data_IF_499658530577
#
_entry.id   IF_499658530577
#
_cell.length_a   1.000
_cell.length_b   1.000
_cell.length_c   1.000
_cell.angle_alpha   90.00
_cell.angle_beta   90.00
_cell.angle_gamma   90.00
#
_symmetry.space_group_name_H-M   'P 1'
#
loop_
_entity.id
_entity.type
_entity.pdbx_description
1 polymer ?
#
# COMPACT_ATOMS: atom_id res chain seq x y z
N UNK A 1 -4.55 23.26 15.80
CA UNK A 1 -3.64 23.81 15.09
C UNK A 1 -4.02 24.43 14.01
N UNK A 2 -3.56 25.37 13.32
CA UNK A 2 -3.94 25.76 12.03
C UNK A 2 -3.94 25.09 10.96
N UNK A 3 -3.81 24.06 10.07
CA UNK A 3 -3.77 23.75 8.97
C UNK A 3 -3.74 24.44 7.56
N UNK A 4 -2.76 25.15 6.97
CA UNK A 4 -3.05 25.97 6.01
C UNK A 4 -4.04 25.73 4.70
N UNK A 5 -4.99 26.47 4.35
CA UNK A 5 -5.77 26.49 3.15
C UNK A 5 -4.67 25.78 2.02
N UNK A 6 -3.96 26.27 1.70
CA UNK A 6 -3.16 26.17 0.74
C UNK A 6 -2.60 24.66 0.96
N UNK A 7 -2.34 24.21 1.87
CA UNK A 7 -1.52 22.59 2.02
C UNK A 7 -3.39 22.17 1.93
N UNK A 8 -4.47 22.11 2.38
CA UNK A 8 -5.66 21.30 2.35
C UNK A 8 -6.04 21.41 0.59
N UNK A 9 -5.65 22.30 0.03
CA UNK A 9 -5.98 22.19 -1.93
C UNK A 9 -4.77 21.78 -2.52
N UNK A 10 -3.68 21.88 -1.87
CA UNK A 10 -2.92 20.88 -2.69
C UNK A 10 -2.88 18.75 -2.40
N UNK A 11 -3.35 19.05 -1.35
CA UNK A 11 -3.75 17.74 -0.67
C UNK A 11 -5.27 17.01 -1.12
N UNK A 12 -6.24 17.71 -1.15
CA UNK A 12 -7.43 17.07 -1.40
C UNK A 12 -8.23 18.16 -2.73
N UNK A 13 -7.39 19.08 -3.06
CA UNK A 13 -8.49 19.76 -4.65
C UNK A 13 -9.25 20.87 -3.79
N UNK A 14 -9.01 22.31 -4.69
CA UNK A 14 -10.17 22.78 -4.11
C UNK A 14 -11.18 23.10 -3.54
N UNK A 15 -12.39 22.04 -4.12
CA UNK A 15 -13.15 21.73 -3.42
C UNK A 15 -13.70 20.96 -2.34
N UNK A 16 -12.85 20.18 -1.97
CA UNK A 16 -12.68 19.91 -0.43
C UNK A 16 -12.14 20.07 0.65
N UNK A 17 -11.43 21.50 0.32
CA UNK A 17 -10.59 22.26 1.08
C UNK A 17 -11.72 22.52 2.46
N UNK A 18 -12.87 22.94 2.39
CA UNK A 18 -14.14 23.07 3.93
C UNK A 18 -14.09 21.82 4.43
N UNK A 19 -14.62 20.74 3.66
CA UNK A 19 -15.10 19.48 3.96
C UNK A 19 -13.44 19.00 5.01
N UNK A 20 -12.20 19.35 4.71
CA UNK A 20 -11.34 18.68 5.35
C UNK A 20 -11.07 19.56 6.49
N UNK A 21 -11.13 21.26 6.07
CA UNK A 21 -10.86 21.87 7.37
C UNK A 21 -11.89 21.10 8.62
N UNK A 22 -13.21 20.93 8.57
CA UNK A 22 -14.05 20.26 9.00
C UNK A 22 -13.50 18.49 9.71
N UNK A 23 -13.16 18.09 9.12
CA UNK A 23 -12.55 17.29 9.58
C UNK A 23 -11.21 17.33 10.12
N UNK A 24 -10.76 17.75 10.07
CA UNK A 24 -9.06 18.05 10.98
C UNK A 24 -10.10 18.80 12.28
N UNK A 25 -10.81 19.77 12.29
CA UNK A 25 -10.93 20.01 13.53
C UNK A 25 -11.39 19.34 14.48
N UNK A 26 -12.32 18.48 13.81
CA UNK A 26 -13.26 16.73 14.60
C UNK A 26 -11.94 16.31 15.23
N UNK A 27 -11.01 16.01 14.17
CA UNK A 27 -9.97 15.05 14.63
C UNK A 27 -9.19 15.96 15.93
N UNK A 28 -9.00 17.00 16.02
CA UNK A 28 -8.07 17.64 17.14
C UNK A 28 -9.04 17.62 18.37
N UNK A 29 -10.38 17.57 18.55
CA UNK A 29 -11.65 18.06 19.26
C UNK A 29 -11.36 16.57 20.30
N UNK A 30 -11.84 16.11 19.08
CA UNK A 30 -12.15 14.03 20.03
C UNK A 30 -10.28 13.75 20.54
N UNK A 31 -9.18 13.91 19.68
CA UNK A 31 -8.19 13.68 20.21
C UNK A 31 -7.84 14.41 21.94
N UNK A 32 -8.36 16.05 22.37
CA UNK A 32 -8.62 16.78 23.08
C UNK A 32 -9.59 15.99 24.39
N UNK A 33 -10.57 15.69 23.54
CA UNK A 33 -11.57 15.01 24.98
C UNK A 33 -11.33 13.68 25.32
N UNK A 34 -10.44 12.76 24.48
CA UNK A 34 -9.89 11.77 25.19
C UNK A 34 -8.80 12.05 25.73
N UNK A 35 -7.81 12.60 25.52
CA UNK A 35 -6.16 12.33 26.59
C UNK A 35 -6.04 14.05 26.80
N UNK A 36 -7.04 14.83 26.83
CA UNK A 36 -6.49 16.31 27.42
C UNK A 36 -5.70 16.91 26.29
N UNK A 37 -5.54 18.40 26.73
CA UNK A 37 -5.00 19.21 25.96
C UNK A 37 -3.76 19.13 26.21
N UNK A 38 -2.80 18.96 24.66
CA UNK A 38 -1.24 18.71 24.71
C UNK A 38 -0.60 20.16 23.62
N UNK A 39 0.02 20.38 24.19
CA UNK A 39 0.62 21.70 23.91
C UNK A 39 1.67 21.65 22.52
N UNK A 40 1.74 20.52 22.38
CA UNK A 40 3.02 19.90 21.03
C UNK A 40 2.01 18.96 20.06
N UNK A 41 0.96 19.16 19.85
CA UNK A 41 0.42 18.04 19.04
C UNK A 41 0.87 18.07 17.53
N UNK A 42 0.77 17.14 16.39
CA UNK A 42 1.25 17.45 15.26
C UNK A 42 0.49 16.48 14.67
N UNK A 43 -0.02 16.34 13.34
CA UNK A 43 -1.05 15.86 12.38
C UNK A 43 -0.20 15.29 10.93
N UNK A 44 -0.49 13.35 11.47
CA UNK A 44 -0.02 13.00 10.41
C UNK A 44 -1.41 12.63 9.07
N UNK A 45 -0.71 11.91 7.75
CA UNK A 45 -1.83 11.64 7.16
C UNK A 45 -0.88 11.05 6.21
N UNK A 46 -1.73 9.71 5.96
CA UNK A 46 -1.26 8.63 5.10
C UNK A 46 -2.35 8.08 3.91
N UNK A 47 -1.92 8.14 2.95
CA UNK A 47 -3.83 8.03 1.52
C UNK A 47 -3.60 6.37 1.36
N UNK A 48 -4.48 6.10 1.42
CA UNK A 48 -4.69 4.93 0.20
C UNK A 48 -4.42 4.73 -0.75
N UNK A 49 -4.19 3.20 -1.60
CA UNK A 49 -3.51 3.61 -2.73
C UNK A 49 -4.56 2.94 -4.10
N UNK A 50 -4.26 2.85 -4.86
CA UNK A 50 -5.16 2.23 -6.02
C UNK A 50 -4.01 1.46 -7.15
N UNK A 51 -4.26 0.05 -7.84
CA UNK A 51 -3.06 -0.09 -8.41
C UNK A 51 -3.89 0.06 -9.54
N UNK A 52 -2.98 0.96 -10.77
CA UNK A 52 -3.08 1.44 -12.02
C UNK A 52 -2.61 -0.07 -13.40
N UNK A 53 -1.37 -0.57 -12.78
CA UNK A 53 -1.30 -1.35 -13.84
C UNK A 53 -0.13 -2.31 -13.24
N UNK A 54 0.43 -3.70 -13.78
CA UNK A 54 1.21 -4.47 -13.21
C UNK A 54 0.24 -5.57 -12.15
N UNK A 55 -1.11 -6.11 -12.23
CA UNK A 55 -1.87 -6.30 -11.82
C UNK A 55 -1.37 -7.80 -10.77
N UNK A 56 -1.04 -8.11 -9.59
CA UNK A 56 -0.40 -9.20 -9.41
C UNK A 56 1.22 -9.74 -9.65
N UNK A 57 1.83 -9.05 -10.53
CA UNK A 57 3.39 -9.28 -10.70
C UNK A 57 3.94 -8.62 -9.75
N UNK A 58 4.00 -7.98 -8.59
CA UNK A 58 5.02 -7.94 -7.71
C UNK A 58 5.45 -9.29 -7.09
N UNK A 59 4.15 -10.04 -6.86
CA UNK A 59 4.87 -11.56 -6.14
C UNK A 59 6.08 -11.81 -7.07
N UNK A 60 6.02 -11.73 -7.61
CA UNK A 60 6.99 -12.30 -8.97
C UNK A 60 8.43 -11.45 -9.46
N UNK A 61 8.68 -10.24 -8.63
CA UNK A 61 9.13 -9.61 -8.98
C UNK A 61 9.01 -8.25 -9.88
N UNK A 62 8.05 -8.54 -10.12
CA UNK A 62 7.28 -7.32 -11.71
C UNK A 62 7.48 -5.97 -11.32
N UNK A 63 6.86 -5.64 -12.07
CA UNK A 63 6.72 -3.72 -12.55
C UNK A 63 5.41 -3.78 -12.05
N UNK A 64 5.03 -2.88 -11.41
CA UNK A 64 3.78 -2.27 -11.31
C UNK A 64 3.70 -0.83 -11.26
N UNK A 65 2.31 -0.13 -11.57
CA UNK A 65 1.86 1.03 -11.78
C UNK A 65 1.08 1.63 -10.38
N UNK A 66 1.21 1.70 -9.34
CA UNK A 66 0.22 2.29 -7.90
C UNK A 66 -0.01 3.90 -8.42
N UNK A 67 -1.00 4.49 -7.38
CA UNK A 67 -1.12 6.07 -7.32
C UNK A 67 -1.85 5.95 -5.71
N UNK A 68 -1.02 6.90 -4.81
CA UNK A 68 -2.11 7.68 -3.71
C UNK A 68 -3.01 7.98 -4.05
N UNK A 69 -4.43 7.86 -3.75
CA UNK A 69 -5.98 8.30 -3.82
C UNK A 69 -5.78 9.44 -2.74
N UNK A 70 -7.04 10.26 -3.20
CA UNK A 70 -7.18 11.64 -2.27
C UNK A 70 -8.15 10.92 -0.85
N UNK A 71 -8.26 10.25 -0.67
CA UNK A 71 -8.72 9.06 0.82
C UNK A 71 -7.37 9.05 1.66
N UNK A 72 -7.20 9.30 2.60
CA UNK A 72 -6.28 9.10 3.86
C UNK A 72 -6.97 8.70 4.83
N UNK A 73 -5.92 8.23 5.67
CA UNK A 73 -6.12 7.86 7.36
C UNK A 73 -5.13 9.40 8.08
N UNK A 74 -6.15 10.14 8.71
CA UNK A 74 -5.30 11.22 9.81
C UNK A 74 -5.13 10.49 10.71
N UNK A 75 -4.21 11.37 11.35
CA UNK A 75 -3.72 11.60 12.97
C UNK A 75 -3.63 12.46 13.92
N UNK A 76 -4.01 12.62 14.57
CA UNK A 76 -3.65 13.72 15.84
C UNK A 76 -2.66 13.35 16.28
N UNK A 77 -1.42 13.52 16.75
CA UNK A 77 -0.72 13.12 17.77
C UNK A 77 0.06 14.09 18.73
N UNK A 78 0.64 13.80 19.87
CA UNK A 78 1.34 13.99 21.17
C UNK A 78 2.26 12.63 21.42
N UNK A 79 3.43 13.45 21.44
CA UNK A 79 4.62 12.88 22.47
C UNK A 79 4.36 11.96 23.77
N UNK A 80 4.27 10.78 24.10
CA UNK A 80 4.51 10.34 25.81
C UNK A 80 5.77 9.80 26.01
N UNK A 81 5.65 10.14 27.32
CA UNK A 81 6.92 9.57 28.10
C UNK A 81 6.95 8.03 27.78
N UNK A 82 7.62 6.77 28.10
CA UNK A 82 7.86 5.95 28.09
C UNK A 82 8.33 5.45 26.22
N UNK A 83 7.65 4.02 26.74
CA UNK A 83 7.19 2.86 25.47
C UNK A 83 5.86 2.70 25.29
N UNK A 84 4.56 3.17 25.69
CA UNK A 84 3.88 3.32 25.17
C UNK A 84 3.01 3.72 24.32
N UNK A 85 2.27 3.13 23.40
CA UNK A 85 1.80 3.48 21.99
C UNK A 85 0.23 3.49 22.11
N UNK A 86 -0.78 4.58 22.51
CA UNK A 86 -1.89 4.41 22.79
C UNK A 86 -2.50 5.05 21.18
N UNK A 87 -3.34 4.79 20.47
CA UNK A 87 -3.99 4.61 19.31
C UNK A 87 -5.37 4.94 19.35
N UNK A 88 -6.48 5.68 19.70
CA UNK A 88 -7.44 5.91 19.26
C UNK A 88 -8.59 5.62 18.18
N UNK A 89 -8.63 5.06 17.25
CA UNK A 89 -9.45 5.24 15.95
C UNK A 89 -10.32 5.11 15.92
N UNK A 90 -11.57 6.00 15.08
CA UNK A 90 -12.53 6.36 15.14
C UNK A 90 -13.39 5.01 15.12
N UNK A 91 -14.09 4.77 15.76
CA UNK A 91 -15.69 3.91 15.84
C UNK A 91 -15.03 2.22 16.12
N UNK A 92 -13.53 2.30 16.76
CA UNK A 92 -13.04 1.23 17.29
C UNK A 92 -12.44 1.46 18.64
N UNK A 93 -12.35 0.11 19.61
CA UNK A 93 -11.28 0.21 20.98
C UNK A 93 -10.20 1.13 20.96
N UNK A 94 -9.91 1.37 21.96
CA UNK A 94 -8.56 2.07 21.41
C UNK A 94 -7.65 1.21 21.93
N UNK A 95 -6.27 1.22 21.09
CA UNK A 95 -5.26 0.29 20.79
C UNK A 95 -4.20 0.48 22.10
N UNK A 96 -3.68 0.20 23.12
CA UNK A 96 -2.83 0.20 23.83
C UNK A 96 -1.09 -0.64 23.96
N UNK A 97 -0.69 -0.34 23.50
CA UNK A 97 0.68 -1.09 23.09
C UNK A 97 1.72 -0.61 23.69
N UNK A 98 2.40 -2.02 24.36
CA UNK A 98 3.71 -1.43 25.16
C UNK A 98 4.86 -2.19 24.11
N UNK A 99 5.48 -0.82 23.64
CA UNK A 99 6.32 -1.17 21.90
C UNK A 99 7.88 -1.47 23.28
N UNK A 100 7.70 -1.47 24.33
CA UNK A 100 9.49 -1.84 24.99
C UNK A 100 9.45 -3.70 24.69
N UNK A 101 8.60 -4.56 24.83
CA UNK A 101 8.19 -5.74 24.08
C UNK A 101 7.83 -5.80 22.92
N UNK A 102 8.44 -6.41 21.85
CA UNK A 102 8.71 -6.21 20.63
C UNK A 102 8.23 -7.88 19.59
N UNK A 103 8.16 -8.75 20.90
CA UNK A 103 7.93 -10.36 20.59
C UNK A 103 6.52 -10.53 19.42
N UNK A 104 6.29 -11.02 18.45
CA UNK A 104 5.06 -11.74 17.95
C UNK A 104 4.29 -12.04 18.71
N UNK A 105 3.20 -11.56 19.45
CA UNK A 105 2.10 -12.12 20.17
C UNK A 105 0.59 -13.14 19.60
N UNK A 106 0.69 -14.19 19.32
CA UNK A 106 -0.34 -14.82 18.60
C UNK A 106 -1.80 -14.25 19.22
N UNK A 107 -2.11 -13.52 20.29
CA UNK A 107 -3.35 -13.03 20.97
C UNK A 107 -3.48 -11.70 20.45
N UNK A 108 -2.03 -10.93 19.34
CA UNK A 108 -2.64 -10.11 18.58
C UNK A 108 -3.20 -9.99 17.26
N UNK A 109 -3.28 -10.93 16.31
CA UNK A 109 -2.84 -11.82 15.00
C UNK A 109 -4.33 -10.86 14.95
N UNK A 110 -4.51 -10.29 13.63
CA UNK A 110 -5.56 -9.81 12.79
C UNK A 110 -6.05 -8.35 13.80
N UNK A 111 -5.19 -8.00 14.41
CA UNK A 111 -5.55 -6.77 15.18
C UNK A 111 -4.53 -5.62 15.00
N UNK A 112 -5.44 -3.75 15.34
CA UNK A 112 -4.44 -3.36 14.49
C UNK A 112 -2.84 -2.73 16.25
N UNK A 113 -3.08 -3.53 16.72
CA UNK A 113 -2.25 -4.00 18.35
C UNK A 113 -0.82 -4.17 18.01
N UNK A 114 -1.04 -5.64 16.56
CA UNK A 114 -0.34 -6.36 15.88
C UNK A 114 0.93 -5.31 15.09
N UNK A 115 -0.07 -5.09 14.37
CA UNK A 115 0.50 -3.89 12.88
C UNK A 115 1.59 -2.65 13.91
N UNK A 116 1.14 -2.21 15.27
CA UNK A 116 1.65 -1.10 16.05
C UNK A 116 3.01 -2.17 16.84
N UNK A 117 2.80 -3.04 17.06
CA UNK A 117 4.08 -3.91 17.58
C UNK A 117 5.34 -3.96 16.44
N UNK A 118 4.10 -4.07 15.38
CA UNK A 118 5.70 -4.72 14.25
C UNK A 118 6.14 -3.64 13.22
N UNK A 119 5.58 -2.42 13.36
CA UNK A 119 6.08 -1.31 12.85
C UNK A 119 7.19 -0.86 13.92
N UNK A 120 7.41 -0.78 15.18
CA UNK A 120 7.63 -0.20 16.04
C UNK A 120 9.28 -1.53 16.33
N UNK A 121 8.82 -3.06 15.92
CA UNK A 121 10.05 -4.01 16.65
C UNK A 121 10.82 -3.77 14.84
N UNK A 122 10.43 -3.38 13.68
CA UNK A 122 10.89 -2.81 12.22
C UNK A 122 11.85 -1.92 12.83
N UNK A 123 11.27 -0.93 12.93
CA UNK A 123 12.24 0.67 13.71
C UNK A 123 13.55 0.10 14.25
N UNK A 124 12.98 -0.56 15.70
CA UNK A 124 14.22 -0.72 16.45
C UNK A 124 15.24 -1.72 15.46
N UNK A 125 14.83 -2.83 14.70
CA UNK A 125 15.49 -3.79 13.78
C UNK A 125 16.54 -3.02 13.13
N UNK A 126 15.66 -2.11 12.28
CA UNK A 126 16.29 -1.42 11.39
C UNK A 126 17.37 -0.44 12.32
N UNK A 127 17.60 -0.28 13.61
CA UNK A 127 18.31 0.92 14.14
C UNK A 127 17.66 2.53 14.43
N UNK A 128 16.75 1.93 14.31
CA UNK A 128 15.90 3.31 14.70
C UNK A 128 15.05 3.83 16.07
N UNK A 129 15.15 5.45 16.44
CA UNK A 129 14.01 5.39 17.66
C UNK A 129 13.03 5.30 17.19
N UNK A 130 12.58 4.86 18.73
CA UNK A 130 11.18 4.26 18.84
C UNK A 130 10.51 4.72 20.14
N UNK A 131 9.44 5.24 20.60
CA UNK A 131 9.00 6.05 21.36
C UNK A 131 7.46 6.06 22.02
N UNK A 132 6.95 6.34 23.43
CA UNK A 132 5.69 6.15 22.85
C UNK A 132 5.04 7.64 22.77
N UNK A 133 3.92 7.62 21.96
CA UNK A 133 2.98 8.84 21.91
C UNK A 133 1.25 8.50 22.30
N UNK A 134 0.75 9.18 21.98
CA UNK A 134 -1.04 9.13 22.31
C UNK A 134 -1.56 9.77 20.75
N UNK A 135 -2.71 9.08 20.03
CA UNK A 135 -2.99 8.88 18.62
C UNK A 135 -4.69 9.24 18.77
N UNK A 136 -5.10 10.03 18.17
CA UNK A 136 -6.12 9.77 17.48
C UNK A 136 -6.65 9.74 15.93
N UNK A 137 -7.41 8.88 15.62
CA UNK A 137 -7.34 9.01 14.21
C UNK A 137 -8.30 8.74 13.18
N UNK A 138 -8.72 9.01 12.20
CA UNK A 138 -10.02 8.99 11.25
C UNK A 138 -9.53 8.50 10.18
N UNK A 139 -10.73 7.76 9.45
CA UNK A 139 -10.16 7.44 7.95
C UNK A 139 -11.30 7.46 7.15
N UNK A 140 -10.98 7.96 5.74
CA UNK A 140 -11.55 7.94 4.89
C UNK A 140 -10.95 6.76 3.68
N UNK A 141 -10.31 6.30 4.24
CA UNK A 141 -9.95 4.77 3.21
C UNK A 141 -10.78 3.62 3.77
N UNK A 142 -11.95 3.19 2.99
CA UNK A 142 -12.66 2.72 3.25
C UNK A 142 -12.32 1.47 3.34
N UNK A 143 -13.00 0.35 4.71
CA UNK A 143 -12.36 -0.89 5.14
C UNK A 143 -12.93 -1.96 3.99
N UNK A 144 -12.25 -2.60 3.13
CA UNK A 144 -12.78 -3.49 2.25
C UNK A 144 -12.57 -3.06 1.06
N UNK A 145 -12.56 -1.65 0.78
CA UNK A 145 -12.67 -0.94 -0.57
C UNK A 145 -11.68 -1.33 -1.93
N UNK A 146 -10.49 -2.28 -1.19
CA UNK A 146 -9.70 -2.37 -1.92
C UNK A 146 -8.43 -1.24 -2.14
N UNK A 147 -8.75 -0.33 -0.97
CA UNK A 147 -8.05 0.79 -1.59
C UNK A 147 -6.30 0.90 -0.09
N UNK A 148 -6.78 -0.55 0.50
CA UNK A 148 -5.42 -0.97 1.72
C UNK A 148 -5.17 0.15 2.51
N UNK A 149 -6.61 -0.45 3.21
CA UNK A 149 -7.00 0.77 4.50
C UNK A 149 -5.48 0.10 5.98
N UNK A 150 -5.16 -0.82 5.82
CA UNK A 150 -4.31 -1.61 6.21
C UNK A 150 -3.05 -0.96 6.17
N UNK A 151 -2.43 -1.15 4.40
CA UNK A 151 -0.90 -0.22 4.62
C UNK A 151 -1.32 1.13 4.72
N UNK A 152 -2.21 1.73 4.46
CA UNK A 152 -2.26 3.25 5.16
C UNK A 152 -2.04 3.65 6.80
N UNK A 153 -2.89 2.69 7.56
CA UNK A 153 -2.51 2.62 8.64
C UNK A 153 -1.24 2.22 9.34
N UNK A 154 -0.66 1.52 8.72
CA UNK A 154 1.07 1.09 8.86
C UNK A 154 1.93 1.88 8.77
N UNK A 155 1.79 2.71 7.46
CA UNK A 155 2.48 3.56 6.86
C UNK A 155 2.33 5.29 7.89
N UNK A 156 1.26 5.31 8.19
CA UNK A 156 0.44 6.22 9.31
C UNK A 156 2.09 6.26 10.64
N UNK A 157 1.35 4.94 11.01
CA UNK A 157 2.51 4.56 12.54
C UNK A 157 4.08 4.65 12.01
N UNK A 158 4.42 4.51 11.25
CA UNK A 158 5.80 4.54 10.33
C UNK A 158 6.33 5.84 10.50
N UNK A 159 5.32 7.04 9.83
CA UNK A 159 5.63 7.94 9.62
C UNK A 159 5.49 8.93 10.79
N UNK A 160 4.93 8.41 12.03
CA UNK A 160 4.85 8.90 13.34
C UNK A 160 6.29 8.78 13.79
N UNK A 161 6.50 7.46 13.99
CA UNK A 161 8.05 7.18 14.25
C UNK A 161 9.02 7.77 13.88
N UNK A 162 8.95 8.27 12.62
CA UNK A 162 9.66 8.77 11.69
C UNK A 162 10.02 10.12 12.44
N UNK A 163 9.12 11.00 12.23
CA UNK A 163 9.21 12.34 12.68
C UNK A 163 9.05 12.45 14.06
N UNK A 164 8.60 11.71 14.85
CA UNK A 164 8.93 12.02 16.69
C UNK A 164 9.91 12.08 16.78
N UNK A 165 10.74 10.60 16.25
CA UNK A 165 12.24 10.02 16.88
C UNK A 165 13.34 10.05 16.09
N UNK A 166 13.25 10.44 14.99
CA UNK A 166 13.76 10.26 13.66
C UNK A 166 13.99 11.45 13.37
N UNK A 167 13.40 12.63 13.50
CA UNK A 167 13.74 14.00 12.52
C UNK A 167 13.16 13.72 11.28
N UNK A 168 12.51 12.98 10.83
CA UNK A 168 11.92 12.82 9.47
C UNK A 168 12.53 11.93 8.52
N UNK A 169 13.76 11.42 8.80
CA UNK A 169 14.89 11.07 8.18
C UNK A 169 14.66 9.32 7.48
N UNK A 170 13.82 9.04 8.19
CA UNK A 170 13.28 7.30 7.30
C UNK A 170 12.85 7.26 6.67
N UNK A 171 13.46 6.58 5.29
CA UNK A 171 12.84 7.30 3.86
C UNK A 171 11.45 6.23 3.55
N UNK A 172 10.91 6.83 2.79
CA UNK A 172 9.52 5.79 2.36
C UNK A 172 9.70 4.79 2.15
N UNK A 173 10.59 4.41 1.31
CA UNK A 173 10.97 2.45 1.04
C UNK A 173 11.05 2.17 2.14
N UNK A 174 11.67 2.84 3.20
CA UNK A 174 11.91 1.58 4.39
C UNK A 174 10.85 1.75 5.23
N UNK A 175 10.08 3.50 5.48
CA UNK A 175 8.89 2.60 6.07
C UNK A 175 8.13 1.91 5.22
N UNK A 176 7.55 1.58 4.21
CA UNK A 176 7.24 0.67 3.07
C UNK A 176 7.32 -0.58 3.69
N UNK A 177 8.99 -0.97 3.75
CA UNK A 177 8.99 -2.12 4.06
C UNK A 177 8.71 -2.94 5.12
N UNK A 178 9.01 -1.84 6.40
CA UNK A 178 8.77 -2.10 7.54
C UNK A 178 7.36 -2.00 7.68
N UNK A 179 6.15 -1.66 7.31
CA UNK A 179 5.18 -1.82 7.17
C UNK A 179 4.42 -2.76 6.67
N UNK A 180 5.03 -3.36 5.27
CA UNK A 180 4.80 -4.67 4.93
C UNK A 180 5.34 -5.85 5.88
N UNK A 181 6.53 -6.07 6.53
CA UNK A 181 6.61 -6.52 7.46
C UNK A 181 6.00 -7.14 8.98
N UNK A 182 5.63 -6.00 9.14
CA UNK A 182 4.73 -5.67 10.44
C UNK A 182 2.96 -6.77 9.97
N UNK A 183 2.91 -6.17 8.51
CA UNK A 183 1.25 -7.10 7.89
C UNK A 183 1.61 -8.37 7.96
N UNK A 184 2.90 -9.44 7.01
CA UNK A 184 3.04 -10.24 7.17
C UNK A 184 3.80 -11.45 8.31
N UNK A 185 3.92 -10.39 8.95
CA UNK A 185 4.66 -11.31 10.14
C UNK A 185 4.11 -11.27 11.48
N UNK A 186 3.12 -10.30 12.36
CA UNK A 186 2.61 -9.54 12.83
C UNK A 186 1.33 -9.71 12.98
N UNK A 187 0.61 -9.55 11.87
CA UNK A 187 -0.92 -9.29 11.80
C UNK A 187 -0.78 -10.76 10.87
N UNK A 188 -0.06 -11.31 10.66
CA UNK A 188 -0.56 -12.77 9.90
C UNK A 188 -1.13 -12.61 8.36
N UNK A 189 -0.94 -11.85 8.02
CA UNK A 189 -1.55 -11.57 6.44
C UNK A 189 -0.80 -11.34 5.15
N UNK A 190 -0.13 -12.71 4.45
CA UNK A 190 1.13 -12.76 3.41
C UNK A 190 0.28 -11.27 2.19
N UNK A 191 1.27 -10.49 1.97
CA UNK A 191 1.01 -9.34 1.00
C UNK A 191 1.98 -8.74 0.48
N UNK A 192 2.23 -8.35 -0.85
CA UNK A 192 3.25 -7.85 -1.71
C UNK A 192 3.75 -6.13 -1.07
N UNK A 193 4.90 -6.02 -1.33
CA UNK A 193 5.03 -4.42 -1.05
C UNK A 193 4.25 -3.35 -1.68
N UNK A 194 4.23 -3.48 -2.72
CA UNK A 194 3.08 -2.52 -3.71
C UNK A 194 2.76 -1.52 -2.62
N UNK A 195 1.32 -2.14 -1.86
CA UNK A 195 0.11 -1.28 -1.00
C UNK A 195 1.20 -0.08 0.03
N UNK A 196 1.97 -0.90 0.72
CA UNK A 196 2.89 0.03 1.97
C UNK A 196 3.50 1.19 0.74
N UNK A 197 4.12 0.59 -0.28
CA UNK A 197 5.16 1.86 -1.12
C UNK A 197 4.66 2.64 -1.75
N UNK A 198 3.28 2.49 -2.24
CA UNK A 198 2.14 3.78 -2.98
C UNK A 198 1.94 4.56 -2.09
N UNK A 199 1.31 4.12 -0.40
CA UNK A 199 0.58 4.60 0.24
C UNK A 199 2.47 5.77 1.27
N UNK A 200 3.24 5.13 1.27
CA UNK A 200 4.27 6.04 1.80
C UNK A 200 5.37 7.18 0.94
N UNK A 201 5.44 6.74 -0.19
CA UNK A 201 5.87 7.66 -1.13
C UNK A 201 5.00 8.24 -2.02
N UNK A 202 3.62 7.99 -2.31
CA UNK A 202 2.45 8.79 -2.47
C UNK A 202 2.69 9.79 -4.12
N UNK A 203 1.57 10.12 -4.32
CA UNK A 203 1.33 10.34 -6.01
C UNK A 203 1.60 9.22 -6.86
N UNK A 204 1.50 9.11 -8.03
CA UNK A 204 1.59 8.40 -9.34
C UNK A 204 3.28 7.85 -9.24
N UNK A 205 3.65 6.72 -9.02
CA UNK A 205 4.72 6.04 -9.59
C UNK A 205 4.70 4.80 -9.98
N UNK A 206 5.65 4.28 -10.88
CA UNK A 206 6.13 3.09 -11.04
C UNK A 206 7.35 1.70 -10.09
N UNK A 207 7.41 0.93 -9.92
CA UNK A 207 8.00 0.26 -9.13
C UNK A 207 8.32 -0.79 -9.84
N UNK A 208 9.86 -1.43 -10.31
CA UNK A 208 10.46 -2.41 -10.10
C UNK A 208 10.86 -2.99 -9.20
N UNK A 209 10.10 -4.03 -8.73
CA UNK A 209 10.66 -5.17 -7.65
C UNK A 209 11.28 -6.06 -8.01
N UNK A 210 12.50 -6.37 -9.26
CA UNK A 210 13.73 -7.06 -9.15
C UNK A 210 14.26 -7.50 -8.74
N UNK A 211 14.93 -5.83 -7.44
CA UNK A 211 15.39 -6.25 -6.03
C UNK A 211 14.21 -5.53 -4.98
N UNK A 212 13.58 -6.57 -4.42
CA UNK A 212 13.15 -6.33 -3.53
C UNK A 212 13.10 -5.56 -2.02
N UNK A 213 14.81 -5.78 -2.25
CA UNK A 213 15.20 -5.11 -0.62
C UNK A 213 15.48 -3.32 -1.59
N UNK A 214 16.04 -3.11 -2.74
CA UNK A 214 16.22 -1.88 -3.64
C UNK A 214 15.21 -1.82 -4.67
N UNK A 215 13.84 -1.40 -4.28
CA UNK A 215 13.24 -1.48 -5.38
C UNK A 215 13.45 -0.22 -6.66
N UNK A 216 13.25 -0.02 -7.66
CA UNK A 216 13.47 1.11 -8.43
C UNK A 216 11.89 2.11 -8.55
N UNK A 217 12.26 2.93 -7.85
CA UNK A 217 10.53 3.74 -7.64
C UNK A 217 10.82 5.03 -8.78
N UNK A 218 9.89 5.05 -9.48
CA UNK A 218 9.83 6.41 -10.38
C UNK A 218 8.48 7.04 -10.26
N UNK A 219 8.55 7.99 -10.19
CA UNK A 219 7.64 9.39 -9.60
C UNK A 219 7.07 9.75 -10.83
N UNK A 220 5.92 9.79 -11.61
CA UNK A 220 5.50 10.10 -12.45
C UNK A 220 4.73 11.37 -12.41
N UNK A 221 4.94 12.44 -12.76
CA UNK A 221 3.86 13.96 -12.48
C UNK A 221 3.17 13.78 -13.70
N UNK A 222 2.17 13.95 -13.54
CA UNK A 222 0.94 13.99 -14.44
C UNK A 222 -0.38 14.64 -14.13
N UNK A 223 -1.22 15.78 -14.36
CA UNK A 223 -1.81 16.30 -13.89
C UNK A 223 -3.68 15.16 -14.42
N UNK A 224 -4.31 14.52 -14.27
CA UNK A 224 -5.17 13.93 -15.30
C UNK A 224 -6.80 15.25 -14.63
N UNK A 225 -6.77 15.87 -13.83
CA UNK A 225 -7.98 16.67 -13.65
C UNK A 225 -7.96 17.92 -15.11
N UNK A 226 -6.04 18.13 -15.48
CA UNK A 226 -6.55 19.19 -16.56
C UNK A 226 -6.51 18.09 -18.24
N UNK A 227 -6.24 16.60 -17.99
CA UNK A 227 -6.79 15.98 -19.29
C UNK A 227 -7.93 16.19 -19.33
N UNK A 228 -9.09 16.13 -18.71
CA UNK A 228 -10.25 16.23 -18.19
C UNK A 228 -11.04 14.61 -17.58
N UNK A 229 -9.98 13.96 -17.06
CA UNK A 229 -10.40 12.58 -16.71
C UNK A 229 -10.23 12.50 -14.66
N UNK A 230 -11.19 11.99 -14.49
CA UNK A 230 -10.85 11.40 -13.02
C UNK A 230 -10.80 9.76 -12.54
N UNK A 231 -10.28 9.48 -11.25
CA UNK A 231 -10.34 8.90 -11.22
C UNK A 231 -11.29 7.85 -10.40
N UNK A 232 -12.42 7.13 -10.74
CA UNK A 232 -13.39 6.63 -10.03
C UNK A 232 -13.42 5.77 -9.19
N UNK A 233 -13.89 5.49 -8.00
CA UNK A 233 -13.67 4.15 -7.01
C UNK A 233 -14.99 3.59 -6.96
N UNK A 234 -15.43 2.51 -7.68
CA UNK A 234 -16.37 2.03 -7.68
C UNK A 234 -17.01 0.98 -6.79
N UNK A 235 -18.06 1.29 -5.54
CA UNK A 235 -17.80 -0.19 -4.11
C UNK A 235 -18.72 -0.94 -5.02
N UNK A 236 -18.46 -2.03 -5.33
CA UNK A 236 -19.49 -3.22 -5.91
C UNK A 236 -19.94 -3.74 -4.52
N UNK A 237 -20.00 -3.19 -3.36
CA UNK A 237 -20.17 -4.54 -2.23
C UNK A 237 -19.83 -5.68 -2.43
N UNK A 238 -19.25 -6.14 -2.40
CA UNK A 238 -18.54 -7.54 -3.03
C UNK A 238 -17.63 -7.85 -1.63
N UNK A 239 -17.66 -8.80 -1.16
CA UNK A 239 -16.94 -9.55 0.13
C UNK A 239 -15.06 -10.07 -0.53
N UNK A 240 -14.25 -9.43 -0.66
CA UNK A 240 -12.87 -10.21 -0.81
C UNK A 240 -12.89 -11.16 -0.28
N UNK A 241 -13.19 -11.37 1.07
CA UNK A 241 -12.48 -12.59 1.94
C UNK A 241 -12.95 -14.15 1.85
N UNK A 242 -13.71 -14.05 0.47
CA UNK A 242 -14.20 -15.19 0.04
C UNK A 242 -13.56 -15.89 -1.34
N UNK A 243 -12.25 -14.93 -1.33
CA UNK A 243 -11.70 -15.06 -2.86
C UNK A 243 -10.45 -15.51 -2.17
N UNK A 244 -9.72 -15.24 -0.96
CA UNK A 244 -8.80 -15.68 -0.31
C UNK A 244 -8.18 -16.43 -0.82
N UNK A 245 -8.62 -18.13 -1.23
CA UNK A 245 -7.53 -19.60 -1.84
C UNK A 245 -7.25 -18.67 -3.29
N UNK A 246 -8.41 -18.43 -3.80
CA UNK A 246 -7.80 -18.11 -5.35
C UNK A 246 -6.75 -17.08 -5.78
N UNK A 247 -6.96 -15.86 -4.70
CA UNK A 247 -5.60 -14.67 -4.57
C UNK A 247 -4.23 -15.44 -3.91
N UNK A 248 -4.48 -16.54 -2.99
CA UNK A 248 -3.29 -17.17 -2.73
C UNK A 248 -2.45 -18.16 -3.45
N UNK A 249 -3.77 -18.58 -4.66
CA UNK A 249 -2.58 -19.79 -5.87
C UNK A 249 -2.20 -19.03 -7.02
N UNK A 250 -2.38 -17.48 -7.05
CA UNK A 250 -2.09 -17.00 -7.95
C UNK A 250 -0.10 -16.93 -8.36
N UNK A 251 0.53 -16.38 -6.97
CA UNK A 251 1.92 -16.51 -6.82
C UNK A 251 1.90 -17.73 -6.83
N UNK A 252 1.63 -18.98 -6.77
CA UNK A 252 2.02 -20.10 -6.04
C UNK A 252 1.97 -20.76 -7.79
N UNK A 253 1.27 -20.27 -8.19
CA UNK A 253 1.05 -21.05 -10.21
C UNK A 253 2.30 -20.28 -10.74
N UNK A 254 2.10 -19.10 -10.73
CA UNK A 254 3.43 -18.41 -11.26
C UNK A 254 4.62 -18.87 -11.15
N UNK A 255 4.67 -18.89 -9.75
CA UNK A 255 6.72 -19.43 -9.34
C UNK A 255 6.51 -21.58 -9.58
N UNK A 256 5.30 -21.98 -9.73
CA UNK A 256 5.61 -23.29 -10.31
C UNK A 256 6.14 -23.43 -11.54
N UNK A 257 5.65 -22.26 -12.61
CA UNK A 257 6.66 -22.05 -13.94
C UNK A 257 8.05 -21.66 -13.62
N UNK A 258 8.15 -20.69 -13.04
CA UNK A 258 9.71 -20.58 -12.56
C UNK A 258 10.31 -21.74 -12.34
N UNK A 259 9.87 -22.35 -11.25
CA UNK A 259 10.73 -23.51 -10.53
C UNK A 259 10.84 -24.46 -12.04
N UNK A 260 10.09 -24.99 -13.31
CA UNK A 260 10.29 -25.41 -13.84
C UNK A 260 11.12 -25.41 -14.83
N UNK A 261 11.81 -23.78 -15.05
CA UNK A 261 13.01 -23.56 -15.18
C UNK A 261 14.17 -23.15 -14.25
N UNK A 262 14.02 -23.86 -13.44
CA UNK A 262 14.85 -23.97 -12.27
C UNK A 262 15.13 -22.35 -11.69
N UNK A 263 14.42 -21.72 -11.67
CA UNK A 263 14.09 -20.19 -11.26
C UNK A 263 13.31 -20.01 -9.75
N UNK A 264 13.37 -18.91 -9.31
CA UNK A 264 12.55 -18.86 -7.89
C UNK A 264 11.29 -18.19 -8.45
N UNK A 265 11.52 -17.06 -9.67
CA UNK A 265 10.76 -15.83 -9.54
C UNK A 265 10.32 -15.78 -11.23
N UNK A 266 9.18 -15.39 -12.04
CA UNK A 266 9.15 -15.24 -13.48
C UNK A 266 9.94 -13.94 -14.11
N UNK A 267 10.31 -13.00 -13.33
CA UNK A 267 10.95 -12.00 -13.71
C UNK A 267 12.69 -12.97 -13.86
N UNK A 268 13.03 -13.74 -13.57
CA UNK A 268 14.02 -14.74 -13.97
C UNK A 268 14.07 -15.59 -15.41
N UNK A 269 12.68 -15.36 -15.58
CA UNK A 269 12.90 -16.05 -17.07
C UNK A 269 12.54 -15.21 -17.96
N UNK A 270 12.55 -15.05 -19.25
CA UNK A 270 11.65 -14.50 -20.67
C UNK A 270 10.45 -15.16 -20.93
N UNK A 271 9.51 -14.64 -21.88
CA UNK A 271 8.58 -14.51 -22.44
C UNK A 271 8.78 -15.75 -23.27
N UNK A 272 10.33 -15.80 -24.63
CA UNK A 272 10.33 -16.32 -25.49
C UNK A 272 10.87 -17.58 -24.51
N UNK A 273 11.54 -17.75 -23.74
CA UNK A 273 11.44 -19.32 -22.94
C UNK A 273 10.56 -19.81 -22.48
N UNK A 274 9.58 -19.19 -22.01
CA UNK A 274 7.98 -20.13 -21.66
C UNK A 274 7.02 -20.66 -23.20
N UNK A 275 7.67 -19.65 -24.33
CA UNK A 275 7.07 -19.97 -25.64
C UNK A 275 7.56 -21.34 -26.00
N UNK A 276 8.58 -21.54 -25.96
CA UNK A 276 9.44 -22.27 -26.42
C UNK A 276 9.49 -23.61 -26.06
N UNK A 277 9.32 -23.61 -24.37
CA UNK A 277 8.64 -24.69 -23.75
C UNK A 277 7.42 -24.97 -23.81
N UNK A 278 6.69 -24.32 -24.25
CA UNK A 278 4.93 -24.27 -24.05
C UNK A 278 4.36 -25.50 -23.76
N UNK A 279 4.73 -26.39 -24.79
CA UNK A 279 3.74 -27.43 -24.38
C UNK A 279 4.43 -28.33 -23.15
N UNK A 280 6.08 -28.88 -22.73
CA UNK A 280 6.31 -29.20 -21.44
C UNK A 280 5.93 -28.67 -20.14
N UNK A 281 6.09 -27.08 -20.04
CA UNK A 281 5.25 -26.23 -19.26
C UNK A 281 4.25 -26.51 -19.08
N UNK A 282 2.87 -26.53 -19.80
CA UNK A 282 1.55 -26.93 -19.75
C UNK A 282 1.58 -28.69 -19.03
N UNK A 283 2.40 -29.41 -19.32
CA UNK A 283 2.30 -31.04 -18.79
C UNK A 283 2.59 -31.03 -17.58
N UNK A 284 3.83 -29.84 -16.98
CA UNK A 284 4.23 -29.86 -15.81
C UNK A 284 3.15 -28.77 -14.90
N UNK A 285 3.19 -27.61 -15.24
CA UNK A 285 2.46 -26.99 -14.14
C UNK A 285 0.92 -26.69 -14.13
N UNK A 286 0.34 -27.25 -15.64
CA UNK A 286 -1.19 -26.95 -16.04
C UNK A 286 -1.26 -25.68 -16.89
N UNK A 287 -2.61 -25.23 -17.93
CA UNK A 287 -2.94 -24.53 -18.33
C UNK A 287 -3.25 -23.10 -17.93
N UNK A 288 -3.55 -23.43 -16.79
CA UNK A 288 -3.98 -22.19 -15.88
C UNK A 288 -2.39 -21.63 -15.13
N UNK A 289 -1.67 -22.15 -14.88
CA UNK A 289 -0.35 -21.69 -14.41
C UNK A 289 0.37 -20.46 -15.55
N UNK A 290 0.38 -21.76 -17.07
CA UNK A 290 0.91 -20.94 -17.91
C UNK A 290 0.44 -19.73 -18.17
N UNK A 291 -1.03 -19.66 -18.45
CA UNK A 291 -2.15 -18.69 -18.54
C UNK A 291 -1.33 -16.99 -17.78
N UNK A 292 -0.97 -17.52 -16.13
CA UNK A 292 -0.71 -16.42 -15.16
C UNK A 292 0.57 -16.04 -15.50
N UNK A 293 1.48 -16.99 -16.11
CA UNK A 293 2.91 -16.43 -16.58
C UNK A 293 3.07 -15.25 -17.86
N UNK A 294 1.83 -16.01 -18.69
CA UNK A 294 2.14 -14.96 -19.77
C UNK A 294 1.38 -13.80 -19.46
N UNK A 295 0.23 -13.05 -18.18
CA UNK A 295 -0.49 -12.44 -17.61
C UNK A 295 0.89 -11.71 -16.98
N UNK A 296 1.68 -12.23 -16.24
CA UNK A 296 2.57 -11.50 -15.81
C UNK A 296 4.08 -10.71 -16.28
N UNK A 297 4.15 -11.65 -17.55
CA UNK A 297 4.82 -10.79 -19.11
C UNK A 297 4.30 -9.62 -19.02
N UNK A 298 2.48 -10.23 -19.82
CA UNK A 298 1.98 -8.80 -20.38
C UNK A 298 2.06 -7.31 -19.70
N UNK A 299 1.73 -7.69 -18.82
CA UNK A 299 1.42 -6.55 -17.28
C UNK A 299 2.72 -6.00 -16.90
N UNK A 300 3.98 -7.11 -17.06
CA UNK A 300 4.69 -5.79 -16.86
C UNK A 300 5.53 -5.17 -17.92
N UNK A 301 5.37 -5.74 -18.93
CA UNK A 301 5.26 -4.36 -20.17
C UNK A 301 4.62 -3.45 -20.65
N UNK A 302 3.47 -4.16 -20.44
CA UNK A 302 2.17 -2.57 -20.12
C UNK A 302 2.23 -0.98 -19.09
N UNK A 303 2.85 -1.99 -18.21
CA UNK A 303 3.31 -1.11 -16.84
C UNK A 303 4.27 0.24 -17.47
N UNK A 304 5.64 -0.17 -18.38
CA UNK A 304 6.12 0.32 -18.97
C UNK A 304 5.41 1.28 -20.38
N UNK A 305 5.00 0.57 -21.02
CA UNK A 305 4.16 1.32 -21.63
C UNK A 305 2.96 2.57 -21.34
N UNK A 306 2.61 2.42 -20.41
CA UNK A 306 1.71 3.41 -19.16
C UNK A 306 2.68 4.58 -18.85
N UNK A 307 4.02 4.33 -18.26
CA UNK A 307 4.80 4.92 -17.73
C UNK A 307 5.40 6.00 -18.55
N UNK A 308 5.68 5.67 -19.99
CA UNK A 308 5.98 6.25 -21.66
C UNK A 308 4.94 7.61 -22.03
N UNK A 309 3.72 6.72 -21.34
CA UNK A 309 2.61 7.39 -22.08
C UNK A 309 2.52 8.65 -21.11
N UNK A 310 2.24 8.45 -20.18
CA UNK A 310 2.48 9.57 -18.96
C UNK A 310 2.96 10.76 -19.07
N UNK A 311 4.62 10.53 -19.09
CA UNK A 311 5.73 10.98 -19.07
C UNK A 311 5.91 12.37 -20.59
N UNK A 312 5.08 11.15 -21.62
CA UNK A 312 4.99 12.54 -22.76
C UNK A 312 3.46 12.77 -23.18
N UNK A 313 2.62 12.99 -22.10
CA UNK A 313 1.42 13.76 -22.26
C UNK A 313 0.27 12.84 -22.80
N UNK A 314 0.66 11.64 -23.71
CA UNK A 314 -0.16 10.99 -24.08
C UNK A 314 -1.46 10.39 -23.33
N UNK A 315 -2.57 10.71 -22.72
CA UNK A 315 -3.58 10.13 -22.04
C UNK A 315 -4.18 8.90 -22.85
N UNK A 316 -4.28 8.79 -24.24
CA UNK A 316 -5.01 8.00 -24.82
C UNK A 316 -3.96 6.74 -25.10
N UNK A 317 -2.66 7.23 -24.92
CA UNK A 317 -1.71 6.10 -25.12
C UNK A 317 -1.64 5.46 -23.68
N UNK A 318 -1.82 5.90 -22.74
CA UNK A 318 -1.86 5.21 -21.06
C UNK A 318 -3.39 4.95 -20.86
N UNK A 319 -4.51 5.29 -21.74
CA UNK A 319 -5.80 4.62 -21.62
C UNK A 319 -5.82 3.11 -22.15
N UNK A 320 -5.23 3.41 -23.07
CA UNK A 320 -5.02 1.60 -23.62
C UNK A 320 -5.04 0.53 -23.39
N UNK A 321 -3.55 0.60 -22.73
CA UNK A 321 -3.48 -0.62 -21.66
C UNK A 321 -3.92 -0.51 -20.36
N UNK A 322 -4.36 0.42 -19.69
CA UNK A 322 -5.40 0.64 -18.45
C UNK A 322 -6.14 -0.33 -18.78
N UNK A 323 -7.07 0.01 -19.40
CA UNK A 323 -8.40 -0.89 -19.94
C UNK A 323 -8.02 -2.28 -20.24
N UNK A 324 -7.03 -2.73 -21.02
CA UNK A 324 -6.54 -3.62 -20.68
C UNK A 324 -6.27 -4.81 -19.16
N UNK A 325 -5.51 -3.80 -18.76
CA UNK A 325 -5.42 -4.55 -17.38
C UNK A 325 -6.83 -4.45 -16.58
N UNK A 326 -7.72 -3.92 -16.46
CA UNK A 326 -8.83 -3.65 -15.70
C UNK A 326 -9.91 -4.60 -16.35
N UNK A 327 -9.96 -4.53 -17.67
CA UNK A 327 -10.49 -5.68 -18.14
C UNK A 327 -10.43 -6.95 -17.71
N UNK A 328 -9.01 -7.62 -17.65
CA UNK A 328 -8.62 -8.71 -17.37
C UNK A 328 -8.49 -9.41 -15.45
N UNK A 329 -8.65 -7.84 -14.62
CA UNK A 329 -8.42 -8.39 -13.31
C UNK A 329 -9.99 -9.02 -13.21
N UNK A 330 -11.19 -8.80 -14.05
CA UNK A 330 -12.26 -9.96 -13.92
C UNK A 330 -12.51 -11.06 -14.81
N UNK A 331 -11.54 -11.61 -15.50
CA UNK A 331 -11.28 -12.61 -15.83
C UNK A 331 -10.73 -13.88 -15.35
N UNK A 332 -10.01 -13.65 -14.21
CA UNK A 332 -9.41 -14.50 -13.69
C UNK A 332 -9.80 -15.59 -12.67
N UNK A 333 -10.92 -14.89 -12.24
CA UNK A 333 -11.58 -15.56 -11.02
C UNK A 333 -13.13 -16.31 -11.77
N UNK A 334 -13.65 -16.19 -12.65
CA UNK A 334 -14.74 -17.05 -13.08
C UNK A 334 -14.75 -17.90 -14.70
N UNK A 335 -13.98 -17.51 -15.60
CA UNK A 335 -14.25 -17.57 -16.76
C UNK A 335 -12.85 -18.41 -17.65
N UNK A 336 -12.27 -19.12 -16.61
CA UNK A 336 -11.09 -19.80 -17.56
C UNK A 336 -11.24 -21.50 -16.28
#
# INVERSE_FOLDING_TARGET
MNISEKTLEKLYGAAAVSMQKERYAAAEKAFEDIYGKADNIRIFSAPGRTEVGGNHTDHNRGCVMAAAVGLDVIAVVSMAEGSVVSVKSEGFPEDVVDISDTEVKDSEKNSSASLIRGVAAGFKNAGFKVGGFKAYTTSNVLKGSGLSSSAAFEVLIGTIFSYLYNEGKVSAVKIAQIAQHAENVYFGKPSGLMDQMASSVGGFITIDFKDTENPVIDAISYDFAASGYNLCIVDTKGNHADLTPEYAAIPVEMKSVAKFFGKSELRDITKEQLIENIAEVRKACGDRAVARAFHFFDDNERVGKEAAALRGGDINGFLKPVSYTHLRAHETLSDL
#
